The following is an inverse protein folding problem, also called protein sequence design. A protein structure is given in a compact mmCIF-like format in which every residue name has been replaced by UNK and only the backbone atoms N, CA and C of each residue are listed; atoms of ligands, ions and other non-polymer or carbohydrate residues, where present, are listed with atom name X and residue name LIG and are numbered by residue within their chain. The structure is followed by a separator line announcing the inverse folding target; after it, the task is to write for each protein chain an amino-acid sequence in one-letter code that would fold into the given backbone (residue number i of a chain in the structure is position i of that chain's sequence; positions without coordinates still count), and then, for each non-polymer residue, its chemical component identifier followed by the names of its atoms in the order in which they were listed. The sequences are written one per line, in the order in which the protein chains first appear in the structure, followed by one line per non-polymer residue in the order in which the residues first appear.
data_IF_728924786646
#
_entry.id   IF_728924786646
#
_cell.length_a   1.000
_cell.length_b   1.000
_cell.length_c   1.000
_cell.angle_alpha   90.00
_cell.angle_beta   90.00
_cell.angle_gamma   90.00
#
_symmetry.space_group_name_H-M   'P 1'
#
loop_
_entity.id
_entity.type
_entity.pdbx_description
1 polymer ?
#
# COMPACT_ATOMS: atom_id res chain seq x y z
N UNK A 1 6.63 15.64 9.04
CA UNK A 1 7.82 15.02 8.20
C UNK A 1 8.07 13.58 7.86
N UNK A 2 7.62 12.59 8.63
CA UNK A 2 7.60 10.97 8.08
C UNK A 2 6.78 10.81 7.21
N UNK A 3 5.17 11.16 6.75
CA UNK A 3 4.28 11.50 5.49
C UNK A 3 5.24 11.85 4.20
N UNK A 4 5.77 12.97 4.09
CA UNK A 4 6.42 13.63 2.93
C UNK A 4 7.46 12.63 2.75
N UNK A 5 8.89 12.12 3.24
CA UNK A 5 9.56 11.02 3.07
C UNK A 5 9.37 9.86 2.85
N UNK A 6 8.24 9.19 3.71
CA UNK A 6 7.34 8.33 2.35
C UNK A 6 6.98 8.01 1.40
N UNK A 7 5.96 9.48 0.76
CA UNK A 7 5.76 9.60 -0.45
C UNK A 7 6.86 9.34 -1.36
N UNK A 8 8.14 10.31 -1.39
CA UNK A 8 9.04 10.68 -1.51
C UNK A 8 9.49 9.02 -2.15
N UNK A 9 9.97 8.18 -0.89
CA UNK A 9 10.18 7.11 -1.59
C UNK A 9 9.54 5.95 -1.75
N UNK A 10 7.94 5.59 -2.04
CA UNK A 10 6.77 5.39 -2.61
C UNK A 10 6.89 5.77 -4.16
N UNK A 11 7.57 7.41 -4.14
CA UNK A 11 7.11 7.65 -5.80
C UNK A 11 8.75 7.15 -6.72
N UNK A 12 9.72 6.97 -5.83
CA UNK A 12 10.57 6.93 -6.77
C UNK A 12 10.55 5.24 -7.41
N UNK A 13 9.55 4.71 -6.78
CA UNK A 13 9.54 3.04 -7.29
C UNK A 13 8.55 3.21 -8.76
N UNK A 14 8.87 2.63 -9.82
CA UNK A 14 8.13 2.19 -10.59
C UNK A 14 6.46 2.00 -10.48
N UNK A 15 5.71 3.48 -11.43
CA UNK A 15 4.63 3.03 -10.95
C UNK A 15 3.76 1.96 -10.67
N UNK A 16 4.52 0.23 -11.55
CA UNK A 16 3.54 -1.07 -11.65
C UNK A 16 4.02 -1.69 -10.64
N UNK A 17 5.06 -1.38 -9.69
CA UNK A 17 5.58 -1.55 -8.87
C UNK A 17 5.24 -1.11 -7.48
N UNK A 18 4.54 -0.06 -7.26
CA UNK A 18 4.09 0.58 -5.92
C UNK A 18 3.21 -0.39 -4.94
N UNK A 19 2.41 -0.80 -5.09
CA UNK A 19 1.72 -1.85 -4.55
C UNK A 19 2.23 -2.72 -4.16
N UNK A 20 3.38 -3.63 -4.71
CA UNK A 20 4.13 -4.99 -4.41
C UNK A 20 5.56 -4.45 -3.59
N UNK A 21 6.02 -3.02 -4.07
CA UNK A 21 6.64 -2.91 -2.81
C UNK A 21 6.31 -2.09 -1.44
N UNK A 22 4.79 -2.08 -1.29
CA UNK A 22 3.99 -1.63 -0.42
C UNK A 22 3.75 -3.48 0.55
N UNK A 23 3.58 -4.44 -0.31
CA UNK A 23 3.39 -5.30 0.09
C UNK A 23 4.42 -6.02 1.12
N UNK A 24 5.60 -5.60 0.11
CA UNK A 24 6.96 -6.78 1.09
C UNK A 24 7.49 -5.94 1.67
N UNK A 25 7.11 -4.63 2.18
CA UNK A 25 7.34 -3.37 3.63
C UNK A 25 6.36 -4.23 4.04
N UNK A 26 4.93 -4.63 4.29
CA UNK A 26 3.85 -5.11 5.35
C UNK A 26 4.26 -6.31 5.52
N UNK A 27 4.65 -7.40 5.05
CA UNK A 27 5.84 -8.39 5.03
C UNK A 27 6.65 -8.43 6.08
N UNK A 28 7.61 -7.25 5.83
CA UNK A 28 8.78 -7.43 6.88
C UNK A 28 8.26 -6.72 8.63
N UNK A 29 7.00 -5.90 8.43
CA UNK A 29 6.57 -4.98 9.70
C UNK A 29 6.34 -6.09 10.57
N UNK A 30 6.74 -6.09 11.69
CA UNK A 30 5.81 -6.79 13.08
C UNK A 30 4.55 -6.24 13.59
N UNK A 31 3.74 -7.39 14.35
CA UNK A 31 2.66 -6.42 15.02
C UNK A 31 3.54 -5.04 16.07
N UNK A 32 3.29 -3.97 15.71
CA UNK A 32 3.47 -2.92 17.36
C UNK A 32 2.15 -3.16 18.25
N UNK A 33 2.99 -2.76 19.79
CA UNK A 33 2.24 -2.85 20.64
C UNK A 33 0.71 -1.86 20.71
N UNK A 34 -0.17 -2.55 20.79
CA UNK A 34 -1.82 -0.87 20.12
C UNK A 34 -1.91 -0.91 19.13
N UNK A 35 -1.31 -1.63 17.77
CA UNK A 35 -1.66 -1.08 16.42
C UNK A 35 -1.56 -2.51 15.48
N UNK A 36 -3.21 -3.10 16.01
CA UNK A 36 -2.63 -4.59 14.89
C UNK A 36 -2.24 -4.58 13.42
N UNK A 37 -1.94 -5.72 13.15
CA UNK A 37 -1.49 -5.86 12.09
C UNK A 37 -2.25 -5.56 10.63
N UNK A 38 -3.33 -6.27 10.96
CA UNK A 38 -4.38 -5.49 9.80
C UNK A 38 -4.92 -3.74 9.77
N UNK A 39 -4.67 -3.02 10.77
CA UNK A 39 -5.07 -1.61 10.77
C UNK A 39 -3.65 -1.21 9.99
N UNK A 40 -2.65 -1.72 10.68
CA UNK A 40 -1.53 -1.41 9.38
C UNK A 40 -1.48 -1.78 8.05
N UNK A 41 -2.13 -2.71 7.69
CA UNK A 41 -2.10 -3.35 6.42
C UNK A 41 -3.12 -2.39 5.68
N UNK A 42 -4.60 -2.04 6.33
CA UNK A 42 -5.14 -1.17 5.77
C UNK A 42 -4.44 0.47 5.48
N UNK A 43 -3.79 0.52 6.05
CA UNK A 43 -3.18 2.20 6.44
C UNK A 43 -2.17 1.94 4.69
N UNK A 44 -1.32 0.81 4.90
CA UNK A 44 -0.58 1.01 4.27
C UNK A 44 -1.03 1.10 2.51
N UNK A 45 -2.42 0.05 1.92
CA UNK A 45 -3.10 -0.11 1.01
C UNK A 45 -3.47 1.49 0.30
N UNK A 46 -3.90 2.27 1.60
CA UNK A 46 -4.53 3.58 1.07
C UNK A 46 -3.22 4.52 0.81
N UNK A 47 -1.74 4.18 0.95
CA UNK A 47 -0.98 5.26 0.79
C UNK A 47 -0.74 5.57 -0.79
N UNK A 48 -1.36 4.91 -1.93
CA UNK A 48 -2.23 5.25 -3.41
C UNK A 48 -2.59 6.44 -3.10
N UNK A 49 -3.79 6.52 -2.61
CA UNK A 49 -4.90 7.37 -2.84
C UNK A 49 -4.60 8.95 -2.79
N UNK A 50 -5.41 9.68 -3.23
CA UNK A 50 -5.29 10.98 -3.45
C UNK A 50 -5.12 11.71 -1.74
N UNK A 51 -6.07 11.11 -0.86
CA UNK A 51 -5.56 11.49 0.59
C UNK A 51 -4.71 11.61 1.20
N UNK A 52 -3.32 10.57 0.78
CA UNK A 52 -2.60 10.03 1.29
C UNK A 52 -0.93 10.66 0.26
N UNK A 53 -0.19 10.10 -0.28
CA UNK A 53 0.64 10.33 -1.65
C UNK A 53 0.04 10.52 -3.23
N UNK A 54 -0.92 10.35 -3.12
CA UNK A 54 -1.65 10.53 -4.54
C UNK A 54 -0.82 10.29 -6.12
N UNK A 55 -0.29 8.60 -5.62
CA UNK A 55 0.11 8.08 -6.90
C UNK A 55 -0.20 7.24 -7.65
N UNK A 56 -0.17 7.27 -8.64
CA UNK A 56 -0.88 6.33 -10.02
C UNK A 56 0.20 5.18 -9.63
N UNK A 57 -0.50 4.18 -10.28
CA UNK A 57 -0.54 2.68 -10.35
C UNK A 57 -0.06 2.28 -11.65
N UNK A 58 -0.12 1.17 -12.29
CA UNK A 58 0.83 0.88 -13.13
C UNK A 58 -0.93 1.11 -14.76
N UNK A 59 -1.08 1.10 -14.00
CA UNK A 59 -2.94 1.45 -15.07
C UNK A 59 -3.29 2.69 -15.17
N UNK A 60 -2.45 4.25 -14.44
CA UNK A 60 -2.33 5.14 -14.61
C UNK A 60 -3.20 5.60 -13.39
N UNK A 61 -4.26 5.27 -13.10
CA UNK A 61 -5.07 5.54 -11.71
C UNK A 61 -4.22 5.43 -10.12
N UNK A 62 -5.00 6.48 -9.59
CA UNK A 62 -4.64 6.52 -8.56
C UNK A 62 -5.43 5.55 -7.49
N UNK A 63 -5.30 4.32 -7.53
CA UNK A 63 -6.33 3.39 -6.55
C UNK A 63 -5.58 3.00 -5.19
N UNK A 64 -6.27 2.41 -4.48
CA UNK A 64 -5.86 1.81 -3.68
C UNK A 64 -4.68 0.58 -3.94
N UNK A 65 -4.20 0.18 -3.21
CA UNK A 65 -3.57 -1.10 -2.89
C UNK A 65 -4.72 -2.01 -3.08
N UNK A 66 -5.25 -2.85 -3.74
CA UNK A 66 -5.80 -4.59 -3.58
C UNK A 66 -5.26 -6.10 -3.02
N UNK A 67 -4.83 -5.86 -2.31
CA UNK A 67 -4.26 -7.59 -2.02
C UNK A 67 -5.09 -8.50 -1.18
N UNK A 68 -4.84 -9.72 -1.49
CA UNK A 68 -5.37 -10.85 -1.12
C UNK A 68 -5.75 -11.21 0.43
N UNK A 69 -5.12 -10.40 1.43
CA UNK A 69 -5.20 -10.64 2.73
C UNK A 69 -6.02 -9.30 3.25
N UNK A 70 -6.60 -8.33 2.43
CA UNK A 70 -7.30 -7.36 2.51
C UNK A 70 -8.81 -7.39 2.59
N UNK A 71 -9.43 -8.03 1.59
CA UNK A 71 -10.41 -8.42 1.36
C UNK A 71 -10.79 -10.22 1.78
N UNK A 72 -10.57 -10.88 2.94
CA UNK A 72 -11.15 -12.00 3.24
C UNK A 72 -11.21 -13.08 1.96
N UNK A 73 -10.44 -13.41 1.63
CA UNK A 73 -9.99 -15.46 0.30
C UNK A 73 -11.09 -14.92 -0.74
N UNK A 74 -12.08 -14.53 -0.91
CA UNK A 74 -13.09 -14.28 -1.80
C UNK A 74 -13.28 -12.88 -2.59
N UNK A 75 -12.34 -13.04 -4.07
CA UNK A 75 -12.25 -12.12 -5.26
C UNK A 75 -11.16 -11.41 -4.78
N UNK A 76 -10.21 -12.02 -5.44
CA UNK A 76 -9.12 -11.54 -6.31
C UNK A 76 -9.02 -11.34 -7.48
N UNK A 77 -9.08 -10.53 -9.07
CA UNK A 77 -9.32 -10.41 -9.55
C UNK A 77 -7.59 -10.44 -9.82
N UNK A 78 -7.52 -11.59 -10.54
CA UNK A 78 -6.00 -11.86 -11.40
C UNK A 78 -6.23 -11.26 -12.61
N UNK A 79 -5.20 -9.97 -12.43
CA UNK A 79 -5.47 -9.39 -14.11
C UNK A 79 -4.28 -10.34 -15.25
#
# INVERSE_FOLDING_TARGET
MAKARCCRELAAVQPRCRCEALRLFMDGVGELRGCPREAQRAAAAALMAAGECDLRGGSGETERCYWPWLVGDGDVPVY
#
